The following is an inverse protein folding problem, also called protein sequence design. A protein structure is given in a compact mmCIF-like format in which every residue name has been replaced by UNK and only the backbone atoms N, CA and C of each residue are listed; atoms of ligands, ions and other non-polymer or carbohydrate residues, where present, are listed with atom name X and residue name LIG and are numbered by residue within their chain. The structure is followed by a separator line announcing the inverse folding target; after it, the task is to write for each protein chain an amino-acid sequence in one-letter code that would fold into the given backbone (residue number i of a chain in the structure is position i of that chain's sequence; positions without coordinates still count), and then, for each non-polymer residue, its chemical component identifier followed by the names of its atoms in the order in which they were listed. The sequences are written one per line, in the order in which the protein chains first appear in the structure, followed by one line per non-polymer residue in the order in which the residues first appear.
data_IF_328053645813
#
_entry.id   IF_328053645813
#
_cell.length_a   1.000
_cell.length_b   1.000
_cell.length_c   1.000
_cell.angle_alpha   90.00
_cell.angle_beta   90.00
_cell.angle_gamma   90.00
#
_symmetry.space_group_name_H-M   'P 1'
#
loop_
_entity.id
_entity.type
_entity.pdbx_description
1 polymer ?
#
# COMPACT_ATOMS: atom_id res chain seq x y z
N UNK A 1 32.73 -35.79 8.52
CA UNK A 1 31.43 -34.83 8.08
C UNK A 1 30.92 -33.91 8.88
N UNK A 2 31.64 -33.30 10.10
CA UNK A 2 30.42 -32.24 10.60
C UNK A 2 31.60 -30.60 10.23
N UNK A 3 32.40 -30.95 10.02
CA UNK A 3 33.28 -29.70 9.95
C UNK A 3 32.54 -28.90 8.15
N UNK A 4 32.07 -29.72 7.20
CA UNK A 4 32.10 -29.07 6.00
C UNK A 4 30.70 -28.95 6.12
N UNK A 5 29.29 -29.22 6.81
CA UNK A 5 28.37 -29.03 7.37
C UNK A 5 28.34 -27.54 8.16
N UNK A 6 29.72 -27.06 8.42
CA UNK A 6 30.09 -26.63 9.34
C UNK A 6 30.24 -24.70 8.43
N UNK A 7 31.15 -25.09 7.26
CA UNK A 7 31.28 -24.50 6.28
C UNK A 7 29.90 -23.81 5.34
N UNK A 8 29.33 -24.84 4.89
CA UNK A 8 28.32 -25.05 4.22
C UNK A 8 26.90 -23.95 4.72
N UNK A 9 26.88 -24.22 6.04
CA UNK A 9 25.93 -23.36 6.75
C UNK A 9 26.47 -21.83 7.04
N UNK A 10 27.83 -21.62 6.98
CA UNK A 10 28.23 -19.91 7.40
C UNK A 10 28.29 -19.40 5.74
N UNK A 11 28.53 -20.55 4.89
CA UNK A 11 28.85 -19.56 3.77
C UNK A 11 27.28 -19.67 3.12
N UNK A 12 26.25 -19.99 3.04
CA UNK A 12 24.93 -20.00 3.08
C UNK A 12 23.98 -18.78 3.73
N UNK A 13 24.70 -18.57 5.41
CA UNK A 13 23.98 -17.71 5.62
C UNK A 13 24.76 -15.97 5.14
N UNK A 14 26.22 -16.29 4.92
CA UNK A 14 27.09 -14.84 4.67
C UNK A 14 26.04 -14.65 2.67
N UNK A 15 25.78 -15.85 2.13
CA UNK A 15 25.39 -15.61 0.70
C UNK A 15 24.20 -14.71 0.80
N UNK A 16 22.59 -15.16 2.19
CA UNK A 16 21.65 -14.89 2.10
C UNK A 16 21.83 -13.69 2.91
N UNK A 17 22.87 -13.10 3.22
CA UNK A 17 22.86 -11.76 3.88
C UNK A 17 23.02 -10.82 2.57
N UNK A 18 24.24 -11.21 1.93
CA UNK A 18 24.82 -10.43 0.36
C UNK A 18 23.49 -10.31 -0.38
N UNK A 19 22.49 -11.92 -0.49
CA UNK A 19 21.29 -11.53 -1.42
C UNK A 19 20.20 -10.48 -0.70
N UNK A 20 20.06 -10.46 0.59
CA UNK A 20 19.22 -9.65 1.02
C UNK A 20 19.43 -8.50 0.70
N UNK A 21 21.00 -7.94 0.73
CA UNK A 21 21.20 -6.40 0.97
C UNK A 21 21.49 -6.14 -0.35
N UNK A 22 21.17 -6.62 -1.76
CA UNK A 22 21.86 -6.46 -3.08
C UNK A 22 20.93 -6.84 -4.01
N UNK A 23 19.75 -7.90 -3.53
CA UNK A 23 18.93 -8.22 -4.65
C UNK A 23 17.27 -7.72 -4.44
N UNK A 24 17.21 -6.99 -2.92
CA UNK A 24 16.35 -6.61 -2.32
C UNK A 24 15.89 -4.76 -2.60
N UNK A 25 15.01 -4.44 -3.06
CA UNK A 25 14.46 -2.79 -2.91
C UNK A 25 13.85 -2.69 -2.02
N UNK A 26 13.80 -1.68 -1.18
CA UNK A 26 12.31 -1.24 -0.16
C UNK A 26 12.11 0.39 -0.35
N UNK A 27 10.75 0.82 -0.43
CA UNK A 27 10.04 1.85 -0.62
C UNK A 27 9.34 2.36 0.35
N UNK A 28 9.72 3.36 0.88
CA UNK A 28 8.88 3.76 2.21
C UNK A 28 8.08 5.00 1.84
N UNK A 29 6.80 5.17 2.17
CA UNK A 29 5.93 6.16 2.25
C UNK A 29 5.50 6.28 3.49
N UNK A 30 5.63 7.22 4.45
CA UNK A 30 5.27 7.65 5.80
C UNK A 30 3.54 8.63 5.16
N UNK A 31 2.77 8.47 6.24
CA UNK A 31 1.76 8.79 6.32
C UNK A 31 0.93 10.59 6.10
N UNK A 32 2.73 11.25 6.48
CA UNK A 32 2.51 12.42 6.36
C UNK A 32 2.91 12.94 4.87
N UNK A 33 3.21 11.77 4.08
CA UNK A 33 3.42 12.00 2.39
C UNK A 33 1.98 11.83 1.59
N UNK A 34 2.16 12.84 1.09
CA UNK A 34 0.51 12.94 0.13
C UNK A 34 0.31 11.39 -0.70
N UNK A 35 1.45 10.94 -1.19
CA UNK A 35 1.38 9.97 -2.12
C UNK A 35 0.90 8.42 -1.07
N UNK A 36 0.59 8.83 0.23
CA UNK A 36 -0.12 7.28 1.23
C UNK A 36 -1.60 7.68 0.77
N UNK A 37 -2.28 8.25 0.59
CA UNK A 37 -3.77 8.11 0.48
C UNK A 37 -4.03 7.67 -0.89
N UNK A 38 -3.18 8.06 -2.17
CA UNK A 38 -3.38 8.13 -3.58
C UNK A 38 -2.51 6.04 -3.70
N UNK A 39 -2.08 5.76 -2.88
CA UNK A 39 -1.51 4.07 -2.91
C UNK A 39 -2.53 3.24 -2.28
N UNK A 40 -3.23 3.87 -1.11
CA UNK A 40 -4.43 2.88 -0.41
C UNK A 40 -5.67 3.00 -0.80
N UNK A 41 -6.10 4.12 -1.97
CA UNK A 41 -6.75 3.82 -2.82
C UNK A 41 -6.78 2.97 -4.01
N UNK A 42 -5.61 3.48 -4.72
CA UNK A 42 -5.54 2.23 -5.68
C UNK A 42 -5.46 0.51 -5.01
N UNK A 43 -4.35 0.28 -4.18
CA UNK A 43 -4.10 -1.08 -3.94
C UNK A 43 -5.98 -1.45 -3.36
N UNK A 44 -6.86 -0.68 -2.72
CA UNK A 44 -8.43 -0.77 -2.30
C UNK A 44 -8.86 -1.18 -3.77
N UNK A 45 -8.80 -0.27 -4.78
CA UNK A 45 -9.70 -0.94 -6.16
C UNK A 45 -9.06 -1.76 -6.76
N UNK A 46 -8.07 -1.84 -6.91
CA UNK A 46 -7.12 -3.52 -7.48
C UNK A 46 -7.38 -4.24 -6.63
N UNK A 47 -8.03 -4.74 -5.51
CA UNK A 47 -7.98 -5.34 -4.26
C UNK A 47 -9.86 -5.96 -4.85
N UNK A 48 -10.25 -5.47 -5.41
CA UNK A 48 -12.00 -4.98 -5.76
C UNK A 48 -12.35 -5.97 -6.73
N UNK A 49 -11.51 -5.11 -8.21
CA UNK A 49 -11.43 -5.62 -9.17
C UNK A 49 -10.66 -7.21 -9.19
N UNK A 50 -10.20 -7.47 -8.38
CA UNK A 50 -9.54 -9.09 -8.22
C UNK A 50 -10.97 -10.30 -7.49
N UNK A 51 -11.59 -9.41 -6.69
CA UNK A 51 -12.67 -9.89 -6.59
C UNK A 51 -14.15 -9.80 -7.35
N UNK A 52 -14.34 -8.82 -8.17
CA UNK A 52 -14.70 -8.79 -9.39
C UNK A 52 -14.53 -9.73 -10.34
N UNK A 53 -14.57 -10.92 -10.45
CA UNK A 53 -14.50 -12.20 -11.57
C UNK A 53 -14.60 -11.47 -13.00
N UNK A 54 -14.79 -10.35 -13.75
CA UNK A 54 -14.69 -9.60 -14.87
C UNK A 54 -13.56 -9.37 -15.85
N UNK A 55 -12.40 -8.87 -15.03
CA UNK A 55 -11.38 -8.29 -15.44
C UNK A 55 -10.15 -8.82 -15.63
N UNK A 56 -8.89 -8.90 -15.80
CA UNK A 56 -7.63 -9.72 -15.58
C UNK A 56 -7.09 -8.28 -14.72
N UNK A 57 -6.67 -8.43 -13.41
CA UNK A 57 -6.86 -7.28 -12.16
C UNK A 57 -5.20 -7.35 -12.43
N UNK A 58 -4.88 -5.36 -13.14
CA UNK A 58 -2.96 -5.62 -12.78
C UNK A 58 -2.21 -5.87 -11.36
N UNK A 59 -2.98 -6.07 -10.45
CA UNK A 59 -2.82 -6.72 -9.19
C UNK A 59 -3.34 -8.10 -8.85
N UNK A 60 -2.94 -8.92 -7.97
CA UNK A 60 -3.33 -10.12 -7.35
C UNK A 60 -2.85 -9.77 -6.06
N UNK A 61 -3.34 -9.73 -5.09
CA UNK A 61 -2.86 -9.46 -3.44
C UNK A 61 -3.58 -10.53 -2.67
N UNK A 62 -2.35 -11.38 -1.94
CA UNK A 62 -2.64 -11.80 -0.91
C UNK A 62 -2.31 -11.32 0.60
N UNK A 63 -3.59 -10.87 1.35
CA UNK A 63 -3.59 -9.93 2.38
C UNK A 63 -4.17 -11.06 3.31
N UNK A 64 -3.44 -11.33 5.00
CA UNK A 64 -4.74 -12.13 5.93
C UNK A 64 -4.83 -11.05 6.67
N UNK A 65 -4.58 -9.48 6.65
CA UNK A 65 -4.72 -8.48 7.47
C UNK A 65 -5.73 -7.44 6.64
N UNK A 66 -7.14 -6.96 7.22
CA UNK A 66 -7.59 -5.80 6.70
C UNK A 66 -8.36 -4.87 7.57
N UNK A 67 -8.09 -3.85 7.63
CA UNK A 67 -8.50 -2.55 7.69
C UNK A 67 -9.39 -1.75 6.78
N UNK A 68 -10.24 -1.04 7.87
CA UNK A 68 -11.85 -0.46 6.67
C UNK A 68 -11.39 1.00 6.96
N UNK A 69 -11.80 1.61 5.67
CA UNK A 69 -10.76 3.21 5.20
C UNK A 69 -12.32 2.97 4.86
N UNK A 70 -13.25 4.38 5.69
CA UNK A 70 -14.75 4.97 5.86
C UNK A 70 -14.30 6.70 5.10
N UNK A 71 -14.94 6.70 3.92
CA UNK A 71 -15.15 8.10 3.49
C UNK A 71 -16.78 8.89 4.32
N UNK A 72 -16.56 9.39 5.23
CA UNK A 72 -18.01 10.16 5.60
C UNK A 72 -18.27 11.36 4.73
N UNK A 73 -18.98 11.51 3.48
CA UNK A 73 -19.34 13.28 3.45
C UNK A 73 -20.45 13.57 3.79
N UNK A 74 -20.80 14.69 4.51
CA UNK A 74 -21.72 15.29 5.04
C UNK A 74 -22.11 16.47 4.19
N UNK A 75 -23.24 16.09 3.64
CA UNK A 75 -24.10 16.81 2.89
C UNK A 75 -24.58 18.04 3.96
N UNK A 76 -24.91 19.06 2.64
CA UNK A 76 -25.74 20.70 3.43
C UNK A 76 -27.26 20.32 4.03
N UNK A 77 -27.74 19.65 3.52
CA UNK A 77 -29.14 18.76 3.68
C UNK A 77 -29.24 18.31 5.13
N UNK A 78 -28.18 17.79 6.03
CA UNK A 78 -27.97 16.79 6.96
C UNK A 78 -28.05 15.61 6.45
N UNK A 79 -28.12 14.91 4.93
CA UNK A 79 -27.70 13.30 4.85
C UNK A 79 -26.14 13.61 4.87
N UNK A 80 -25.47 11.95 5.11
CA UNK A 80 -24.48 11.65 4.87
C UNK A 80 -23.74 10.26 4.07
N UNK A 81 -23.28 10.71 2.96
CA UNK A 81 -22.60 9.43 2.42
C UNK A 81 -21.52 8.96 3.07
N UNK A 82 -21.67 7.67 3.77
CA UNK A 82 -20.73 6.71 3.87
C UNK A 82 -20.15 5.65 3.00
N UNK A 83 -18.92 5.65 2.89
CA UNK A 83 -18.47 4.53 1.80
C UNK A 83 -17.70 3.79 2.61
N UNK A 84 -17.52 2.79 2.49
CA UNK A 84 -16.54 1.48 3.22
C UNK A 84 -15.52 1.02 1.99
N UNK A 85 -14.48 1.45 2.28
CA UNK A 85 -13.56 0.67 1.53
C UNK A 85 -12.59 -0.41 2.29
N UNK A 86 -11.63 -1.51 1.64
CA UNK A 86 -11.21 -2.72 2.45
C UNK A 86 -9.96 -2.46 2.19
N UNK A 87 -9.33 -1.89 2.66
CA UNK A 87 -7.56 -1.98 2.26
C UNK A 87 -6.59 -2.95 3.07
N UNK A 88 -5.62 -2.87 2.97
CA UNK A 88 -4.61 -3.54 3.75
C UNK A 88 -4.32 -3.43 4.95
N UNK A 89 -4.52 -3.85 6.38
CA UNK A 89 -4.66 -3.68 7.46
C UNK A 89 -2.99 -3.68 7.53
N UNK A 90 -2.58 -3.54 9.47
CA UNK A 90 -1.06 -3.63 9.75
C UNK A 90 -0.63 -5.01 9.58
N UNK A 91 0.45 -5.26 9.64
CA UNK A 91 1.24 -5.86 9.17
C UNK A 91 2.25 -6.47 7.44
N UNK A 92 2.09 -7.73 7.15
CA UNK A 92 2.97 -8.03 6.23
C UNK A 92 1.87 -8.38 5.12
N UNK A 93 1.75 -8.26 3.70
CA UNK A 93 0.88 -8.69 2.61
C UNK A 93 1.84 -8.93 1.62
N UNK A 94 1.42 -9.63 0.75
CA UNK A 94 2.53 -10.42 -0.65
C UNK A 94 0.99 -9.86 -1.63
N UNK A 95 2.08 -9.03 -2.84
CA UNK A 95 1.26 -9.03 -4.20
C UNK A 95 2.06 -9.22 -5.45
N UNK A 96 1.21 -9.73 -6.53
CA UNK A 96 1.90 -9.13 -7.92
C UNK A 96 1.51 -8.23 -8.73
N UNK A 97 2.44 -7.51 -9.10
CA UNK A 97 2.34 -6.63 -10.34
C UNK A 97 2.94 -6.79 -11.46
N UNK A 98 2.22 -6.47 -12.26
CA UNK A 98 3.07 -6.81 -13.72
C UNK A 98 3.93 -7.53 -13.94
N UNK A 99 3.59 -9.00 -12.93
CA UNK A 99 4.24 -10.28 -13.13
C UNK A 99 5.82 -10.35 -12.06
N UNK A 100 5.92 -9.12 -11.65
CA UNK A 100 6.39 -8.99 -10.32
C UNK A 100 6.27 -9.30 -8.88
N UNK A 101 7.02 -10.04 -8.24
CA UNK A 101 6.08 -9.84 -6.51
C UNK A 101 7.13 -8.70 -5.78
N UNK A 102 6.21 -8.54 -5.16
CA UNK A 102 6.01 -7.52 -4.44
C UNK A 102 5.69 -7.62 -2.51
N UNK A 103 5.98 -7.23 -1.68
CA UNK A 103 5.76 -7.63 -0.07
C UNK A 103 5.63 -6.00 -0.15
N UNK A 104 3.95 -5.79 0.70
CA UNK A 104 3.73 -4.69 1.20
C UNK A 104 3.83 -4.76 2.79
N UNK A 105 4.47 -4.01 3.56
CA UNK A 105 4.34 -4.05 4.97
C UNK A 105 3.78 -2.60 5.48
N UNK A 106 2.77 -2.92 6.79
CA UNK A 106 1.96 -1.79 6.70
C UNK A 106 2.31 -1.95 8.62
N UNK A 107 3.29 -0.40 9.08
CA UNK A 107 3.64 -0.49 10.24
C UNK A 107 2.85 0.66 10.99
N UNK A 108 2.45 0.16 12.65
CA UNK A 108 2.25 1.71 13.03
C UNK A 108 3.37 1.89 14.09
N UNK A 109 3.94 3.12 13.60
CA UNK A 109 4.83 3.43 15.10
C UNK A 109 4.22 3.48 16.88
N UNK A 110 4.41 2.82 17.36
CA UNK A 110 4.20 2.51 18.70
C UNK A 110 4.70 3.46 19.68
N UNK A 111 6.02 4.23 19.73
CA UNK A 111 6.71 5.16 20.15
C UNK A 111 5.79 6.71 20.41
N UNK A 112 5.67 6.81 21.52
CA UNK A 112 4.77 8.21 22.40
C UNK A 112 5.62 9.05 21.80
N UNK A 113 4.71 9.47 20.74
CA UNK A 113 4.87 10.62 20.70
C UNK A 113 3.50 11.41 20.51
N UNK A 114 3.45 12.39 20.88
CA UNK A 114 2.14 13.15 21.11
C UNK A 114 1.62 13.15 19.73
N UNK A 115 0.38 12.77 19.38
CA UNK A 115 -0.37 12.83 18.35
C UNK A 115 -0.48 14.14 17.61
N UNK A 116 -0.69 13.90 16.20
CA UNK A 116 -1.17 14.97 15.52
C UNK A 116 -1.97 15.70 15.81
N UNK A 117 -2.88 16.53 15.68
CA UNK A 117 -3.96 17.13 15.52
C UNK A 117 -5.12 16.94 16.02
N UNK A 118 -4.92 15.95 14.37
CA UNK A 118 -6.05 14.71 13.53
C UNK A 118 -6.13 13.30 14.54
N UNK A 119 -5.48 12.95 15.77
CA UNK A 119 -5.69 12.04 16.58
C UNK A 119 -5.23 10.86 15.88
N UNK A 120 -4.79 10.52 14.82
CA UNK A 120 -4.55 9.57 13.63
C UNK A 120 -3.15 9.09 14.31
N UNK A 121 -2.85 7.61 14.57
CA UNK A 121 -1.70 7.44 14.78
C UNK A 121 -0.52 7.49 13.28
N UNK A 122 1.18 7.71 13.51
CA UNK A 122 1.86 7.22 12.45
C UNK A 122 1.81 6.48 12.02
N UNK A 123 1.88 6.03 10.75
CA UNK A 123 1.93 4.67 9.92
C UNK A 123 3.00 4.90 8.96
N UNK A 124 3.70 3.61 8.53
CA UNK A 124 4.62 4.23 7.59
C UNK A 124 4.31 2.10 6.25
N UNK A 125 4.05 2.77 5.22
CA UNK A 125 4.25 1.98 4.34
C UNK A 125 5.32 1.26 3.60
N UNK A 126 5.38 0.10 3.91
CA UNK A 126 7.05 -0.07 3.03
C UNK A 126 6.86 -1.35 1.92
N UNK A 127 6.98 -0.95 0.16
CA UNK A 127 6.86 -1.81 -0.81
C UNK A 127 8.38 -1.96 -1.03
N UNK A 128 8.60 -3.99 -1.03
CA UNK A 128 9.80 -4.46 -1.05
C UNK A 128 9.34 -5.44 -2.13
N UNK A 129 10.38 -5.33 -2.81
CA UNK A 129 10.50 -5.87 -4.59
C UNK A 129 11.68 -6.12 -4.65
N UNK A 130 12.25 -7.55 -6.00
CA UNK A 130 13.56 -7.50 -6.24
C UNK A 130 14.23 -6.56 -6.94
N UNK A 131 15.59 -6.28 -6.88
CA UNK A 131 16.25 -4.90 -7.58
C UNK A 131 16.24 -4.69 -8.58
N UNK A 132 15.98 -5.93 -9.54
CA UNK A 132 15.24 -6.00 -11.38
C UNK A 132 14.14 -4.87 -11.37
N UNK A 133 13.11 -5.05 -10.39
CA UNK A 133 12.06 -4.53 -10.74
C UNK A 133 11.83 -3.45 -10.69
N UNK A 134 12.94 -2.74 -9.88
CA UNK A 134 12.64 -1.27 -8.93
C UNK A 134 12.03 -0.01 -9.71
N UNK A 135 12.71 -0.31 -11.46
CA UNK A 135 11.78 0.26 -12.06
C UNK A 135 10.17 0.30 -12.48
N UNK A 136 9.41 -0.58 -11.30
CA UNK A 136 7.74 -0.45 -11.50
C UNK A 136 7.82 0.55 -10.46
N UNK A 137 8.42 0.47 -9.81
CA UNK A 137 8.12 1.87 -8.33
C UNK A 137 7.50 2.99 -8.64
N UNK A 138 8.12 3.74 -9.42
CA UNK A 138 7.62 5.35 -10.23
C UNK A 138 6.31 5.19 -10.67
N UNK A 139 6.08 3.51 -12.17
CA UNK A 139 5.27 3.67 -12.70
C UNK A 139 3.92 3.15 -11.36
N UNK A 140 3.94 2.16 -10.32
CA UNK A 140 2.80 2.15 -9.69
C UNK A 140 2.74 3.12 -8.81
N UNK A 141 3.19 4.59 -8.49
CA UNK A 141 3.05 5.29 -7.58
C UNK A 141 1.91 6.48 -8.61
N UNK A 142 2.52 6.61 -10.14
CA UNK A 142 2.13 7.26 -11.35
C UNK A 142 0.35 6.53 -11.26
N UNK A 143 0.35 5.76 -11.43
CA UNK A 143 -0.82 4.52 -11.64
C UNK A 143 -1.47 5.36 -10.34
N UNK A 144 -1.41 5.45 -9.36
CA UNK A 144 -2.19 5.44 -7.96
C UNK A 144 -2.33 6.95 -7.60
N UNK A 145 -1.85 7.94 -7.86
CA UNK A 145 -2.21 9.34 -8.53
C UNK A 145 -3.18 9.92 -9.38
N UNK A 146 -2.96 8.99 -10.66
CA UNK A 146 -3.52 8.93 -11.52
C UNK A 146 -5.13 8.85 -11.22
N UNK A 147 -5.47 7.45 -10.57
CA UNK A 147 -6.46 6.84 -10.26
C UNK A 147 -7.22 8.18 -8.66
N UNK A 148 -6.36 8.32 -8.48
CA UNK A 148 -7.09 9.50 -7.04
C UNK A 148 -7.31 10.76 -7.68
N UNK A 149 -7.00 11.34 -8.24
CA UNK A 149 -7.28 12.54 -8.93
C UNK A 149 -8.51 12.38 -10.07
N UNK A 150 -8.34 10.60 -10.85
CA UNK A 150 -9.88 10.96 -11.54
C UNK A 150 -11.03 10.79 -10.73
N UNK A 151 -10.40 10.06 -9.08
CA UNK A 151 -12.26 9.95 -8.33
C UNK A 151 -11.81 10.93 -7.16
N UNK A 152 -11.16 12.06 -7.73
CA UNK A 152 -11.29 13.47 -7.08
C UNK A 152 -12.17 14.27 -8.44
N UNK A 153 -11.91 14.35 -9.74
CA UNK A 153 -12.71 14.31 -10.83
C UNK A 153 -13.71 14.34 -10.82
N UNK A 154 -14.17 13.26 -10.71
CA UNK A 154 -15.51 12.56 -10.34
C UNK A 154 -16.68 12.75 -9.57
N UNK A 155 -15.94 13.66 -8.45
CA UNK A 155 -16.51 14.14 -7.34
C UNK A 155 -17.17 16.08 -7.33
N UNK A 156 -17.31 16.17 -8.45
CA UNK A 156 -17.57 17.53 -8.89
C UNK A 156 -18.35 18.13 -8.05
N UNK A 157 -18.08 19.20 -7.19
CA UNK A 157 -19.19 19.75 -6.18
C UNK A 157 -20.14 20.87 -6.96
N UNK A 158 -21.59 20.48 -7.31
CA UNK A 158 -22.23 21.41 -7.64
C UNK A 158 -22.60 22.55 -7.24
N UNK A 159 -21.71 23.90 -6.87
CA UNK A 159 -22.18 24.80 -6.41
C UNK A 159 -23.36 25.49 -7.42
N UNK A 160 -24.37 25.15 -6.15
CA UNK A 160 -26.07 26.09 -6.90
C UNK A 160 -25.94 27.63 -6.33
N UNK A 161 -25.73 28.94 -6.41
CA UNK A 161 -25.93 30.12 -6.34
C UNK A 161 -27.47 30.12 -5.95
N UNK A 162 -28.03 29.91 -4.51
CA UNK A 162 -29.11 30.27 -3.94
C UNK A 162 -28.98 31.99 -4.08
N UNK A 163 -29.96 32.62 -4.60
CA UNK A 163 -30.51 33.82 -5.07
C UNK A 163 -31.62 34.17 -4.09
#
# INVERSE_FOLDING_TARGET
VGVGLGFLRQGGLAFANLAQRRLIVSLEVPSRDAAYPWFLQWIAMESNRQAAKGGAPSLRLWSNALSVETSYKKHLNGSADVLFSVVPGVGTHLFRYRGAWMQLKRERQTQMMPGPVDGRPFETLSITTLARDKHLFPVLLEEARQLYAEAEQGAMVVHTAMG
#
